data_IF_271206719052
#
_entry.id   IF_271206719052
#
_cell.length_a   1.000
_cell.length_b   1.000
_cell.length_c   1.000
_cell.angle_alpha   90.00
_cell.angle_beta   90.00
_cell.angle_gamma   90.00
#
_symmetry.space_group_name_H-M   'P 1'
#
loop_
_entity.id
_entity.type
_entity.pdbx_description
1 polymer ?
#
# COMPACT_ATOMS: atom_id res chain seq x y z
N UNK A 1 12.34 -8.15 1.70
CA UNK A 1 11.47 -7.79 0.66
C UNK A 1 11.57 -9.16 -0.35
N UNK A 2 11.41 -10.41 0.36
CA UNK A 2 11.67 -11.54 -0.03
C UNK A 2 10.50 -12.46 -0.35
N UNK A 3 9.26 -11.98 0.67
CA UNK A 3 8.19 -12.71 0.72
C UNK A 3 6.41 -13.08 0.43
N UNK A 4 6.54 -11.35 0.15
CA UNK A 4 5.31 -10.69 -0.74
C UNK A 4 5.28 -11.11 -1.58
N UNK A 5 4.01 -11.75 -2.58
CA UNK A 5 3.87 -11.49 -3.96
C UNK A 5 2.82 -10.75 -4.39
N UNK A 6 1.93 -9.82 -3.64
CA UNK A 6 1.38 -8.69 -3.71
C UNK A 6 1.55 -7.59 -2.63
N UNK A 7 1.40 -6.21 -3.06
CA UNK A 7 1.66 -5.34 -1.94
C UNK A 7 0.58 -4.13 -2.47
N UNK A 8 0.18 -3.60 -1.16
CA UNK A 8 -0.59 -2.23 -1.09
C UNK A 8 -0.06 -1.11 -1.33
N UNK A 9 0.47 -0.37 -2.86
CA UNK A 9 1.15 0.58 -2.61
C UNK A 9 0.29 1.92 -2.70
N UNK A 10 0.91 2.64 -2.03
CA UNK A 10 0.25 3.97 -1.99
C UNK A 10 1.35 5.06 -3.22
N UNK A 11 0.64 5.53 -3.83
CA UNK A 11 0.66 6.42 -5.15
C UNK A 11 0.48 7.27 -5.81
N UNK A 12 0.63 8.80 -6.05
CA UNK A 12 -0.51 9.41 -7.04
C UNK A 12 -1.03 9.04 -7.62
N UNK A 13 -2.10 9.42 -7.87
CA UNK A 13 -3.05 9.08 -8.73
C UNK A 13 -3.40 10.68 -9.73
N UNK A 14 -2.63 10.16 -10.92
CA UNK A 14 -2.65 11.28 -11.86
C UNK A 14 -3.85 10.56 -13.07
N UNK A 15 -4.89 12.02 -13.63
CA UNK A 15 -5.83 11.61 -14.32
C UNK A 15 -5.91 12.92 -15.53
N UNK A 16 -5.51 12.57 -16.42
CA UNK A 16 -5.29 13.40 -17.28
C UNK A 16 -4.89 14.92 -17.11
N UNK A 17 -3.53 14.58 -16.47
CA UNK A 17 -2.48 15.95 -16.41
C UNK A 17 -3.20 16.24 -14.47
N UNK A 18 -4.36 16.04 -14.29
CA UNK A 18 -4.23 16.40 -13.03
C UNK A 18 -3.98 15.59 -11.83
N UNK A 19 -3.53 15.62 -11.02
CA UNK A 19 -3.10 15.12 -9.36
C UNK A 19 -4.41 14.79 -8.54
N UNK A 20 -4.53 13.57 -7.92
CA UNK A 20 -5.70 13.59 -6.85
C UNK A 20 -5.27 13.30 -5.88
N UNK A 21 -3.68 13.57 -5.43
CA UNK A 21 -2.95 12.79 -4.33
C UNK A 21 -2.84 11.47 -4.20
N UNK A 22 -2.16 10.95 -2.81
CA UNK A 22 -1.89 9.26 -2.51
C UNK A 22 -3.24 8.67 -2.78
N UNK A 23 -2.94 7.80 -3.46
CA UNK A 23 -4.07 6.58 -3.21
C UNK A 23 -3.60 5.20 -3.64
N UNK A 24 -4.22 3.95 -2.88
CA UNK A 24 -3.74 2.42 -2.72
C UNK A 24 -4.23 2.28 -4.16
N UNK A 25 -3.09 1.44 -4.19
CA UNK A 25 -3.60 0.43 -5.77
C UNK A 25 -2.72 -1.21 -5.11
N UNK A 26 -3.42 -2.10 -5.46
CA UNK A 26 -2.85 -3.71 -5.12
C UNK A 26 -2.22 -3.88 -6.57
N UNK A 27 -0.96 -4.07 -6.16
CA UNK A 27 -0.04 -4.68 -7.37
C UNK A 27 0.46 -6.06 -7.11
N UNK A 28 0.37 -6.62 -8.09
CA UNK A 28 1.33 -8.05 -7.81
C UNK A 28 2.30 -8.08 -8.05
N UNK A 29 3.75 -8.03 -7.47
CA UNK A 29 4.77 -7.87 -7.24
C UNK A 29 5.61 -8.98 -7.92
N UNK A 30 5.46 -10.80 -7.53
CA UNK A 30 6.06 -11.44 -7.50
C UNK A 30 5.23 -12.41 -8.65
N UNK A 31 6.10 -13.41 -9.33
CA UNK A 31 5.24 -14.51 -10.21
C UNK A 31 4.81 -15.57 -9.28
N UNK A 32 3.13 -15.85 -9.42
CA UNK A 32 2.92 -17.19 -8.40
C UNK A 32 3.45 -18.50 -8.11
N UNK A 33 3.97 -19.10 -9.18
CA UNK A 33 4.67 -20.39 -9.39
C UNK A 33 6.40 -20.39 -8.77
N UNK A 34 6.68 -19.47 -9.89
CA UNK A 34 8.42 -19.35 -9.52
C UNK A 34 8.97 -18.22 -8.60
N UNK A 35 8.04 -17.20 -8.23
CA UNK A 35 8.38 -16.06 -7.24
C UNK A 35 9.28 -15.06 -7.16
N UNK A 36 9.48 -15.05 -9.08
CA UNK A 36 10.51 -14.07 -9.42
C UNK A 36 9.62 -13.11 -9.31
N UNK A 37 10.40 -11.56 -9.39
CA UNK A 37 10.06 -10.73 -9.84
C UNK A 37 9.47 -10.22 -10.90
N UNK A 38 8.29 -9.86 -11.18
CA UNK A 38 7.40 -9.63 -12.50
C UNK A 38 8.04 -8.38 -13.06
N UNK A 39 8.41 -8.39 -14.40
CA UNK A 39 8.88 -7.57 -15.26
C UNK A 39 8.50 -5.90 -14.76
N UNK A 40 9.51 -5.19 -15.08
CA UNK A 40 9.33 -3.73 -14.53
C UNK A 40 9.45 -3.26 -12.64
N UNK A 41 9.69 -4.44 -12.39
CA UNK A 41 9.93 -4.66 -10.88
C UNK A 41 11.07 -4.64 -10.11
N UNK A 42 11.43 -3.67 -9.26
CA UNK A 42 12.96 -4.23 -9.00
C UNK A 42 12.67 -4.13 -7.26
N UNK A 43 12.65 -5.33 -6.62
CA UNK A 43 12.60 -6.06 -5.16
C UNK A 43 14.02 -6.12 -4.50
N UNK A 44 13.93 -5.64 -3.03
CA UNK A 44 15.05 -6.49 -2.52
C UNK A 44 14.97 -6.07 -0.92
N UNK A 45 15.82 -7.00 0.12
CA UNK A 45 16.06 -6.65 1.08
C UNK A 45 17.23 -5.40 1.71
N UNK A 46 16.32 -4.40 2.85
CA UNK A 46 17.10 -3.33 2.87
C UNK A 46 18.15 -3.75 4.02
N UNK A 47 18.56 -5.08 4.17
CA UNK A 47 19.42 -5.93 5.05
C UNK A 47 19.57 -5.85 6.59
N UNK A 48 20.75 -5.62 7.12
CA UNK A 48 20.89 -6.22 8.53
C UNK A 48 20.26 -4.33 9.33
N UNK A 49 18.94 -4.64 10.29
CA UNK A 49 18.90 -3.95 11.64
C UNK A 49 19.25 -3.68 12.57
N UNK A 50 18.76 -2.87 13.68
CA UNK A 50 19.31 -3.25 15.03
C UNK A 50 18.39 -3.66 15.43
N UNK A 51 16.99 -4.12 14.96
CA UNK A 51 16.35 -5.01 15.94
C UNK A 51 15.12 -5.58 14.52
N UNK A 52 14.65 -6.71 14.44
CA UNK A 52 13.77 -7.65 13.41
C UNK A 52 14.29 -7.98 12.66
N UNK A 53 15.04 -8.37 12.98
CA UNK A 53 16.06 -9.07 11.94
C UNK A 53 15.41 -10.00 10.97
N UNK A 54 14.47 -10.86 11.59
CA UNK A 54 13.93 -12.02 11.51
C UNK A 54 13.14 -11.49 10.27
N UNK A 55 12.22 -9.96 10.50
CA UNK A 55 11.68 -9.61 9.11
C UNK A 55 12.08 -9.18 7.99
N UNK A 56 11.71 -9.29 7.03
CA UNK A 56 11.74 -9.29 5.87
C UNK A 56 11.52 -7.63 5.09
N UNK A 57 12.27 -6.81 6.03
CA UNK A 57 12.23 -5.10 4.96
C UNK A 57 12.63 -5.23 3.85
N UNK A 58 12.04 -4.93 3.10
CA UNK A 58 12.66 -4.43 2.09
C UNK A 58 12.22 -3.23 1.29
N UNK A 59 13.17 -2.80 -0.11
CA UNK A 59 12.68 -1.78 -1.38
C UNK A 59 11.92 -2.42 -1.99
N UNK A 60 11.67 -1.46 -3.36
CA UNK A 60 10.80 -2.09 -4.49
C UNK A 60 10.52 -0.35 -5.26
N UNK A 61 10.71 -0.57 -6.08
CA UNK A 61 10.57 0.60 -7.34
C UNK A 61 9.78 -0.38 -8.50
N UNK A 62 9.53 0.59 -9.32
CA UNK A 62 8.27 0.40 -10.49
C UNK A 62 9.25 1.05 -11.56
N UNK A 63 9.19 0.32 -12.62
CA UNK A 63 9.79 0.94 -13.86
C UNK A 63 8.25 0.68 -14.83
N UNK A 64 7.88 1.70 -15.34
CA UNK A 64 6.89 1.90 -16.09
C UNK A 64 5.47 0.15 -16.01
N UNK A 65 5.01 0.06 -14.72
CA UNK A 65 4.50 -0.84 -14.42
C UNK A 65 2.79 -0.60 -15.10
N UNK A 66 2.17 -1.69 -15.56
CA UNK A 66 0.48 -1.68 -16.08
C UNK A 66 -0.03 -2.57 -14.95
N UNK A 67 -1.10 -2.15 -14.86
CA UNK A 67 -2.10 -2.92 -13.59
C UNK A 67 -3.87 -2.38 -14.29
N UNK A 68 -4.30 -3.05 -13.62
CA UNK A 68 -5.80 -2.83 -14.17
C UNK A 68 -6.37 -1.75 -13.34
N UNK A 69 -7.47 -1.02 -13.65
CA UNK A 69 -8.14 0.30 -12.79
C UNK A 69 -8.34 -0.29 -11.84
N UNK A 70 -9.28 -1.43 -11.38
CA UNK A 70 -9.75 -2.40 -10.41
C UNK A 70 -8.44 -2.62 -9.41
N UNK A 71 -7.55 -2.22 -9.81
CA UNK A 71 -6.35 -2.55 -8.61
C UNK A 71 -6.70 -1.42 -7.44
N UNK A 72 -6.84 -0.09 -8.23
CA UNK A 72 -6.92 0.80 -7.48
C UNK A 72 -8.13 0.35 -5.92
N UNK A 73 -7.69 0.57 -4.37
CA UNK A 73 -8.89 0.46 -3.56
C UNK A 73 -10.17 1.43 -3.51
N UNK A 74 -10.92 1.33 -4.50
CA UNK A 74 -12.26 2.00 -4.43
C UNK A 74 -13.43 2.21 -3.49
N UNK A 75 -13.32 1.96 -2.43
CA UNK A 75 -14.59 1.90 -1.27
C UNK A 75 -15.01 3.21 -1.05
N UNK A 76 -13.68 4.34 -1.00
CA UNK A 76 -14.45 5.59 -1.09
C UNK A 76 -14.28 6.28 -1.97
N UNK A 77 -13.26 6.25 -2.72
CA UNK A 77 -13.05 7.17 -3.97
C UNK A 77 -13.06 6.05 -5.39
N UNK A 78 -13.83 6.83 -6.35
CA UNK A 78 -14.14 5.91 -7.54
C UNK A 78 -12.92 6.57 -8.57
N UNK A 79 -12.67 5.53 -9.68
CA UNK A 79 -12.35 6.34 -11.13
C UNK A 79 -13.25 5.43 -12.22
N UNK A 80 -14.33 6.32 -12.82
CA UNK A 80 -14.68 5.99 -13.75
C UNK A 80 -13.95 5.25 -14.99
N UNK A 81 -14.56 4.44 -15.80
CA UNK A 81 -14.12 3.81 -16.97
C UNK A 81 -13.69 5.39 -18.28
N UNK A 82 -14.33 5.53 -18.15
CA UNK A 82 -14.00 7.47 -19.04
C UNK A 82 -12.53 8.56 -18.60
N UNK A 83 -12.27 7.74 -17.26
CA UNK A 83 -11.60 8.54 -16.58
C UNK A 83 -12.02 9.48 -15.89
N UNK A 84 -12.92 9.54 -15.02
CA UNK A 84 -13.26 10.44 -14.34
C UNK A 84 -13.23 10.06 -12.64
N UNK A 85 -12.64 11.47 -11.96
CA UNK A 85 -12.35 10.88 -10.65
C UNK A 85 -14.16 11.42 -9.48
N UNK A 86 -14.02 10.55 -8.89
CA UNK A 86 -15.48 10.58 -8.06
C UNK A 86 -14.90 10.50 -6.42
N UNK A 87 -14.88 11.70 -6.07
CA UNK A 87 -14.57 11.73 -4.76
C UNK A 87 -15.19 10.99 -3.54
N UNK A 88 -14.66 10.60 -2.11
CA UNK A 88 -15.46 10.14 -0.96
C UNK A 88 -16.87 11.16 -0.69
N UNK A 89 -17.96 10.86 -0.24
CA UNK A 89 -18.95 11.38 0.16
C UNK A 89 -18.62 12.11 1.14
N UNK A 90 -18.92 13.29 1.50
CA UNK A 90 -18.76 14.77 2.22
C UNK A 90 -18.34 14.36 3.92
N UNK A 91 -20.33 13.46 3.47
CA UNK A 91 -20.04 12.59 5.61
C UNK A 91 -18.43 11.55 5.62
N UNK A 92 -18.28 11.02 4.88
CA UNK A 92 -17.23 9.94 5.15
C UNK A 92 -15.52 10.48 4.40
N UNK A 93 -15.24 11.74 4.42
CA UNK A 93 -13.98 12.41 3.54
C UNK A 93 -12.95 11.82 4.99
N UNK A 94 -13.21 11.67 6.04
CA UNK A 94 -12.11 11.47 6.99
C UNK A 94 -12.35 9.83 7.18
N UNK A 95 -12.99 8.93 6.60
CA UNK A 95 -13.09 7.32 6.62
C UNK A 95 -12.06 6.87 6.94
N UNK A 96 -10.80 7.13 5.96
CA UNK A 96 -9.29 6.84 5.96
C UNK A 96 -8.84 7.00 7.75
N UNK A 97 -8.87 7.72 8.14
CA UNK A 97 -8.32 8.18 9.26
C UNK A 97 -8.67 6.77 10.19
N UNK A 98 -9.78 6.30 10.50
CA UNK A 98 -10.28 5.29 11.22
C UNK A 98 -9.04 4.27 11.79
N UNK A 99 -8.66 3.66 10.48
CA UNK A 99 -7.64 2.46 10.57
C UNK A 99 -6.19 3.33 11.65
N UNK A 100 -6.19 4.62 11.45
CA UNK A 100 -4.58 5.30 12.40
C UNK A 100 -5.66 5.30 13.67
N UNK A 101 -6.89 5.62 13.81
CA UNK A 101 -7.58 6.08 15.01
C UNK A 101 -6.98 4.44 15.94
N UNK A 102 -7.28 3.25 15.14
CA UNK A 102 -7.20 1.71 15.96
C UNK A 102 -5.68 1.71 16.23
N UNK A 103 -4.78 1.51 15.09
CA UNK A 103 -3.77 1.14 15.30
C UNK A 103 -2.74 1.91 16.24
N UNK A 104 -3.44 3.11 16.72
CA UNK A 104 -2.22 4.28 17.51
C UNK A 104 -2.57 3.38 18.98
N UNK A 105 -4.38 3.12 18.87
CA UNK A 105 -4.62 2.71 20.07
C UNK A 105 -3.92 1.02 20.88
N UNK A 106 -3.86 0.70 19.76
CA UNK A 106 -3.15 -0.37 20.19
C UNK A 106 -1.47 -0.68 20.20
N UNK A 107 -1.45 0.54 19.78
CA UNK A 107 0.44 0.58 19.91
C UNK A 107 0.79 0.63 21.62
N UNK A 108 -0.62 1.12 22.39
CA UNK A 108 -0.59 2.06 23.44
C UNK A 108 -0.69 0.94 24.31
N UNK A 109 -1.97 0.08 24.20
CA UNK A 109 -2.10 -0.97 24.37
C UNK A 109 -1.11 -1.89 24.78
N UNK A 110 -0.43 -2.69 23.51
CA UNK A 110 0.70 -3.26 23.55
C UNK A 110 1.66 -3.05 24.42
N UNK A 111 2.38 -1.57 24.31
CA UNK A 111 3.17 -0.79 25.47
C UNK A 111 3.02 -1.28 26.29
N UNK A 112 1.38 -1.20 27.19
CA UNK A 112 0.75 -1.46 28.66
C UNK A 112 0.85 -3.09 28.82
N UNK A 113 1.06 -3.33 28.03
CA UNK A 113 1.13 -5.20 28.25
C UNK A 113 2.66 -5.32 28.49
N UNK A 114 3.48 -4.68 27.47
CA UNK A 114 4.93 -5.40 27.87
C UNK A 114 5.74 -4.51 29.20
N UNK A 115 5.10 -3.43 29.27
CA UNK A 115 5.48 -2.31 30.92
C UNK A 115 5.05 -3.06 31.87
N UNK A 116 4.19 -3.95 32.01
CA UNK A 116 3.20 -3.85 33.19
C UNK A 116 3.65 -4.94 34.19
N UNK A 117 5.02 -5.92 33.75
CA UNK A 117 5.67 -7.01 33.66
C UNK A 117 6.72 -6.39 34.43
#
# INVERSE_FOLDING_TARGET
GKTATHAVVMCRLFIKGRDYGPHPFVVQLRDLETHLPLPGRTIGDIGPKMGYNGVDNGFLSFDHVRIPRGALLQRYTKVTREGSYVPPPKQNAKSSYATMVSVRADIVEYAGEVLSK
#
